data_IF_473590661514
#
_entry.id   IF_473590661514
#
_cell.length_a   1.000
_cell.length_b   1.000
_cell.length_c   1.000
_cell.angle_alpha   90.00
_cell.angle_beta   90.00
_cell.angle_gamma   90.00
#
_symmetry.space_group_name_H-M   'P 1'
#
loop_
_entity.id
_entity.type
_entity.pdbx_description
1 polymer ?
#
# COMPACT_ATOMS: atom_id res chain seq x y z
N UNK A 1 -29.30 -17.12 20.70
CA UNK A 1 -28.29 -16.19 21.02
C UNK A 1 -27.12 -16.08 20.19
N UNK A 2 -27.37 -15.26 19.19
CA UNK A 2 -26.53 -14.89 18.38
C UNK A 2 -26.92 -13.73 17.19
N UNK A 3 -28.19 -13.12 17.43
CA UNK A 3 -29.07 -12.92 16.83
C UNK A 3 -29.10 -11.00 17.38
N UNK A 4 -28.18 -10.68 18.34
CA UNK A 4 -28.43 -9.49 18.94
C UNK A 4 -27.23 -8.90 18.16
N UNK A 5 -25.85 -9.53 18.27
CA UNK A 5 -25.00 -9.42 17.13
C UNK A 5 -24.78 -8.58 16.10
N UNK A 6 -25.87 -9.51 15.39
CA UNK A 6 -26.11 -9.12 14.02
C UNK A 6 -27.35 -8.01 13.75
N UNK A 7 -27.66 -7.22 14.84
CA UNK A 7 -28.99 -6.28 15.20
C UNK A 7 -28.27 -4.98 15.33
N UNK A 8 -26.96 -4.92 15.53
CA UNK A 8 -26.48 -3.91 15.73
C UNK A 8 -25.19 -3.44 14.85
N UNK A 9 -25.23 -3.76 13.77
CA UNK A 9 -24.52 -2.98 12.53
C UNK A 9 -25.95 -2.35 11.64
N UNK A 10 -25.45 -0.89 11.59
CA UNK A 10 -26.98 -0.54 10.37
C UNK A 10 -26.44 -1.11 8.90
N UNK A 11 -26.84 -1.89 8.57
CA UNK A 11 -26.93 -2.52 7.28
C UNK A 11 -27.04 -3.52 6.64
N UNK A 12 -28.07 -4.13 5.84
CA UNK A 12 -27.57 -5.79 5.25
C UNK A 12 -26.27 -6.01 4.99
N UNK A 13 -26.17 -7.32 4.97
CA UNK A 13 -24.91 -8.55 4.77
C UNK A 13 -23.49 -8.12 4.01
N UNK A 14 -24.43 -7.10 2.94
CA UNK A 14 -23.76 -6.49 1.79
C UNK A 14 -22.82 -5.16 2.11
N UNK A 15 -23.65 -4.65 2.75
CA UNK A 15 -22.63 -3.02 3.53
C UNK A 15 -21.26 -3.50 4.68
N UNK A 16 -22.49 -4.74 5.36
CA UNK A 16 -20.58 -4.92 6.74
C UNK A 16 -19.88 -5.41 5.69
N UNK A 17 -19.75 -5.94 4.18
CA UNK A 17 -18.98 -6.59 3.79
C UNK A 17 -18.18 -5.20 2.97
N UNK A 18 -18.77 -4.36 2.37
CA UNK A 18 -18.46 -3.20 1.56
C UNK A 18 -17.44 -2.38 2.69
N UNK A 19 -17.95 -2.51 3.80
CA UNK A 19 -17.22 -1.52 4.81
C UNK A 19 -16.04 -2.09 5.49
N UNK A 20 -16.05 -3.54 5.49
CA UNK A 20 -14.29 -4.17 5.67
C UNK A 20 -13.88 -4.04 4.88
N UNK A 21 -14.23 -4.27 3.42
CA UNK A 21 -13.76 -4.29 2.08
C UNK A 21 -13.06 -2.87 1.88
N UNK A 22 -13.77 -1.66 2.15
CA UNK A 22 -13.24 -0.39 1.96
C UNK A 22 -12.14 0.13 3.23
N UNK A 23 -12.34 -0.22 4.42
CA UNK A 23 -10.94 -0.43 5.11
C UNK A 23 -9.74 -1.08 4.74
N UNK A 24 -9.53 -1.79 4.37
CA UNK A 24 -8.99 -2.92 3.86
C UNK A 24 -8.20 -2.34 2.61
N UNK A 25 -9.35 -1.72 1.65
CA UNK A 25 -8.36 -0.66 0.41
C UNK A 25 -7.91 0.23 1.28
N UNK A 26 -8.38 0.77 2.05
CA UNK A 26 -8.20 2.18 2.69
C UNK A 26 -6.68 1.84 3.37
N UNK A 27 -6.33 0.89 4.15
CA UNK A 27 -5.05 1.00 4.95
C UNK A 27 -4.24 0.67 3.67
N UNK A 28 -4.57 -0.38 2.42
CA UNK A 28 -3.46 -0.52 1.15
C UNK A 28 -3.02 0.80 0.92
N UNK A 29 -4.01 1.63 0.21
CA UNK A 29 -4.06 3.00 -0.23
C UNK A 29 -3.36 3.87 0.93
N UNK A 30 -2.98 3.76 2.21
CA UNK A 30 -2.42 4.70 2.99
C UNK A 30 -1.02 4.04 2.74
N UNK A 31 -0.60 2.59 2.71
CA UNK A 31 0.53 2.41 3.01
C UNK A 31 1.09 2.26 1.54
N UNK A 32 0.77 2.66 0.30
CA UNK A 32 1.26 2.74 -1.27
C UNK A 32 0.93 4.53 -1.26
N UNK A 33 0.43 5.20 -0.74
CA UNK A 33 0.39 6.94 -0.96
C UNK A 33 1.12 7.50 -0.15
N UNK A 34 0.93 6.96 1.21
CA UNK A 34 2.05 7.21 2.59
C UNK A 34 3.42 6.78 2.66
N UNK A 35 3.15 5.31 3.06
CA UNK A 35 3.73 4.77 3.89
C UNK A 35 5.29 4.34 2.80
N UNK A 36 4.80 4.30 1.38
CA UNK A 36 5.71 3.60 0.39
C UNK A 36 6.73 5.13 0.09
N UNK A 37 6.22 6.19 -0.07
CA UNK A 37 6.68 7.42 -0.05
C UNK A 37 8.15 7.93 0.84
N UNK A 38 7.38 7.78 1.80
CA UNK A 38 8.17 8.01 3.22
C UNK A 38 9.46 6.59 3.59
N UNK A 39 9.12 5.29 2.89
CA UNK A 39 10.08 4.48 2.97
C UNK A 39 10.95 4.39 1.67
N UNK A 40 10.72 4.88 0.48
CA UNK A 40 11.19 4.62 -0.75
C UNK A 40 12.86 5.44 -0.56
N UNK A 41 12.69 6.55 -0.20
CA UNK A 41 14.54 6.58 -0.16
C UNK A 41 15.10 6.06 0.91
N UNK A 42 14.23 5.15 2.01
CA UNK A 42 15.19 4.42 2.80
C UNK A 42 16.03 3.41 1.78
N UNK A 43 15.41 2.66 0.55
CA UNK A 43 15.35 1.44 0.25
C UNK A 43 16.81 1.74 -0.79
N UNK A 44 17.49 0.85 -0.36
CA UNK A 44 19.34 0.95 -0.99
C UNK A 44 18.87 0.53 -2.69
N UNK A 45 17.92 0.58 -3.46
CA UNK A 45 18.42 -0.12 -4.51
C UNK A 45 17.66 1.56 -5.24
N UNK A 46 17.39 2.39 -4.64
CA UNK A 46 17.22 3.65 -5.86
C UNK A 46 19.03 4.45 -6.12
N UNK A 47 19.96 3.51 -5.44
CA UNK A 47 20.90 4.12 -6.43
C UNK A 47 21.12 3.60 -7.70
N UNK A 48 20.86 4.44 -8.55
CA UNK A 48 21.39 3.82 -9.77
C UNK A 48 23.19 3.97 -10.41
N UNK A 49 23.30 2.72 -10.73
CA UNK A 49 24.95 2.50 -11.05
C UNK A 49 25.03 3.25 -12.17
N UNK A 50 24.67 4.48 -12.20
CA UNK A 50 25.24 5.14 -13.64
C UNK A 50 26.50 5.50 -13.14
N UNK A 51 27.72 4.01 -13.43
CA UNK A 51 29.21 4.29 -13.58
C UNK A 51 29.28 5.42 -15.13
N UNK A 52 29.79 6.52 -14.65
CA UNK A 52 29.92 7.32 -15.30
C UNK A 52 31.47 7.22 -16.50
N UNK A 53 30.98 6.60 -17.41
CA UNK A 53 31.82 6.45 -18.37
C UNK A 53 33.19 6.12 -17.97
N UNK A 54 33.42 4.43 -17.90
CA UNK A 54 35.24 4.74 -18.24
C UNK A 54 35.19 4.90 -19.44
N UNK A 55 36.47 5.46 -20.01
CA UNK A 55 36.28 5.96 -21.39
C UNK A 55 37.02 5.16 -22.21
N UNK A 56 36.14 4.26 -23.28
CA UNK A 56 36.60 3.76 -24.34
C UNK A 56 37.50 4.15 -24.48
N UNK A 57 38.74 4.18 -24.26
CA UNK A 57 40.22 4.23 -25.17
C UNK A 57 40.06 3.36 -26.28
N UNK A 58 39.96 3.70 -27.31
CA UNK A 58 39.79 3.24 -28.39
C UNK A 58 41.45 3.45 -29.13
N UNK A 59 42.04 2.19 -28.57
CA UNK A 59 44.01 2.04 -29.12
C UNK A 59 43.74 1.33 -30.30
#
# INVERSE_FOLDING_TARGET
>A
MYGWIWRHLPGPLVVKIVEALFLTAAVVALLLFVVFPWVEPMLPFNQVTTDPGEPVTVG
#
